data_IF_709322905159
#
_entry.id   IF_709322905159
#
_cell.length_a   1.000
_cell.length_b   1.000
_cell.length_c   1.000
_cell.angle_alpha   90.00
_cell.angle_beta   90.00
_cell.angle_gamma   90.00
#
_symmetry.space_group_name_H-M   'P 1'
#
loop_
_entity.id
_entity.type
_entity.pdbx_description
1 polymer ?
#
# COMPACT_ATOMS: atom_id res chain seq x y z
N UNK A 1 53.19 0.48 -15.53
CA UNK A 1 51.91 1.66 -15.65
C UNK A 1 51.49 1.57 -14.22
N UNK A 2 51.53 2.55 -13.94
CA UNK A 2 50.73 3.08 -12.43
C UNK A 2 49.23 2.55 -12.15
N UNK A 3 48.79 2.11 -11.80
CA UNK A 3 47.39 1.76 -11.31
C UNK A 3 46.62 3.06 -10.71
N UNK A 4 45.81 2.97 -11.41
CA UNK A 4 45.19 5.02 -11.27
C UNK A 4 44.15 4.44 -10.12
N UNK A 5 44.33 4.25 -8.96
CA UNK A 5 43.33 3.92 -7.70
C UNK A 5 41.80 4.89 -7.62
N UNK A 6 42.57 6.48 -8.10
CA UNK A 6 41.01 7.31 -8.13
C UNK A 6 40.16 7.12 -9.38
N UNK A 7 40.21 6.94 -9.85
CA UNK A 7 39.53 6.52 -11.13
C UNK A 7 38.39 5.53 -10.72
N UNK A 8 38.92 4.26 -10.42
CA UNK A 8 37.87 3.45 -9.68
C UNK A 8 37.12 3.62 -8.47
N UNK A 9 37.73 4.83 -7.41
CA UNK A 9 36.40 4.91 -6.60
C UNK A 9 35.65 6.12 -7.06
N UNK A 10 35.68 7.03 -7.97
CA UNK A 10 34.89 7.87 -8.49
C UNK A 10 34.14 7.11 -9.50
N UNK A 11 34.68 6.17 -9.89
CA UNK A 11 33.55 5.52 -10.64
C UNK A 11 33.10 4.94 -9.94
N UNK A 12 33.49 4.04 -8.96
CA UNK A 12 32.57 3.07 -7.95
C UNK A 12 30.99 3.93 -7.34
N UNK A 13 31.49 5.06 -6.91
CA UNK A 13 30.91 6.19 -6.35
C UNK A 13 29.49 6.72 -7.06
N UNK A 14 29.97 6.88 -8.41
CA UNK A 14 28.89 7.11 -9.13
C UNK A 14 28.18 5.98 -9.59
N UNK A 15 28.40 4.26 -9.65
CA UNK A 15 27.86 3.62 -9.99
C UNK A 15 26.60 3.15 -8.37
N UNK A 16 27.16 3.14 -7.45
CA UNK A 16 26.40 3.38 -6.17
C UNK A 16 25.58 4.39 -6.28
N UNK A 17 25.55 5.89 -6.62
CA UNK A 17 24.75 7.30 -6.57
C UNK A 17 23.53 6.25 -7.61
N UNK A 18 23.51 6.06 -8.74
CA UNK A 18 22.54 5.22 -9.83
C UNK A 18 22.01 4.03 -9.42
N UNK A 19 22.60 3.11 -8.77
CA UNK A 19 21.68 2.01 -8.15
C UNK A 19 20.76 2.19 -6.90
N UNK A 20 20.83 3.68 -6.11
CA UNK A 20 20.53 4.10 -5.18
C UNK A 20 18.84 4.47 -5.43
N UNK A 21 19.31 5.97 -6.72
CA UNK A 21 18.60 6.35 -7.37
C UNK A 21 17.49 5.29 -7.92
N UNK A 22 17.61 4.30 -8.73
CA UNK A 22 16.85 3.38 -9.40
C UNK A 22 16.09 2.61 -8.36
N UNK A 23 16.87 2.26 -7.61
CA UNK A 23 16.29 1.48 -5.84
C UNK A 23 14.86 2.19 -5.46
N UNK A 24 15.46 3.83 -5.77
CA UNK A 24 14.08 4.83 -4.58
C UNK A 24 12.93 4.96 -5.72
N UNK A 25 13.65 4.84 -7.23
CA UNK A 25 12.14 4.73 -8.36
C UNK A 25 11.61 4.14 -7.87
N UNK A 26 12.10 2.74 -7.94
CA UNK A 26 11.34 1.21 -7.86
C UNK A 26 10.20 1.60 -6.58
N UNK A 27 10.59 1.73 -5.77
CA UNK A 27 10.20 1.85 -4.23
C UNK A 27 8.83 2.34 -4.41
N UNK A 28 9.48 3.97 -4.75
CA UNK A 28 8.39 4.46 -5.10
C UNK A 28 6.65 4.59 -5.77
N UNK A 29 7.55 3.57 -7.11
CA UNK A 29 6.53 3.17 -8.01
C UNK A 29 5.38 2.29 -7.40
N UNK A 30 6.44 1.48 -6.24
CA UNK A 30 5.56 0.14 -5.95
C UNK A 30 4.48 0.77 -5.22
N UNK A 31 4.52 1.87 -4.09
CA UNK A 31 3.96 2.30 -3.15
C UNK A 31 2.86 3.39 -3.59
N UNK A 32 2.61 3.91 -4.58
CA UNK A 32 2.27 4.64 -5.28
C UNK A 32 1.18 3.68 -5.99
N UNK A 33 1.53 2.92 -6.85
CA UNK A 33 0.88 1.80 -7.38
C UNK A 33 -0.21 1.06 -5.75
N UNK A 34 0.53 0.90 -4.98
CA UNK A 34 0.20 -0.15 -3.97
C UNK A 34 -1.03 0.86 -2.87
N UNK A 35 -0.68 2.32 -3.41
CA UNK A 35 -1.70 3.47 -2.42
C UNK A 35 -2.99 3.51 -3.34
N UNK A 36 -2.22 3.38 -4.64
CA UNK A 36 -4.02 3.62 -5.64
C UNK A 36 -5.41 2.60 -5.56
N UNK A 37 -4.37 1.15 -5.65
CA UNK A 37 -5.21 0.29 -5.21
C UNK A 37 -5.70 0.36 -4.06
N UNK A 38 -5.05 0.29 -3.04
CA UNK A 38 -5.58 0.60 -1.62
C UNK A 38 -6.80 1.34 -1.52
N UNK A 39 -6.79 2.48 -2.26
CA UNK A 39 -8.11 3.46 -2.36
C UNK A 39 -8.70 2.85 -2.73
N UNK A 40 -8.83 2.43 -3.92
CA UNK A 40 -10.25 1.80 -4.70
C UNK A 40 -10.58 0.34 -3.31
N UNK A 41 -10.17 0.27 -3.19
CA UNK A 41 -10.71 -1.27 -2.40
C UNK A 41 -11.57 -0.54 -0.97
N UNK A 42 -10.51 0.13 -0.28
CA UNK A 42 -11.34 1.36 1.27
C UNK A 42 -12.14 1.66 0.50
N UNK A 43 -12.52 2.17 -0.72
CA UNK A 43 -14.02 2.76 -1.53
C UNK A 43 -14.88 1.90 -1.64
N UNK A 44 -14.59 0.96 -2.31
CA UNK A 44 -15.47 -0.48 -2.39
C UNK A 44 -15.97 -0.86 -0.83
N UNK A 45 -14.98 -1.00 0.34
CA UNK A 45 -15.61 -1.36 1.45
C UNK A 45 -16.73 -0.45 2.16
N UNK A 46 -16.15 0.81 1.75
CA UNK A 46 -16.90 2.14 2.07
C UNK A 46 -18.61 2.31 1.68
N UNK A 47 -18.72 1.88 0.56
CA UNK A 47 -19.76 1.93 -0.08
C UNK A 47 -20.38 0.68 0.29
N UNK A 48 -20.36 -0.32 0.31
CA UNK A 48 -20.58 -1.36 0.99
C UNK A 48 -21.36 -1.25 2.41
N UNK A 49 -20.45 -0.41 3.47
CA UNK A 49 -21.11 -0.30 4.55
C UNK A 49 -21.94 0.49 4.52
N UNK A 50 -22.29 1.43 3.45
CA UNK A 50 -23.66 2.81 3.66
C UNK A 50 -24.46 1.93 2.84
N UNK A 51 -24.17 0.63 1.89
CA UNK A 51 -25.26 0.26 1.26
C UNK A 51 -25.78 -0.62 2.16
N UNK A 52 -25.14 -1.77 3.39
CA UNK A 52 -26.10 -2.01 4.71
C UNK A 52 -26.32 -0.92 5.74
N UNK A 53 -25.77 0.17 5.59
CA UNK A 53 -26.64 1.03 6.61
C UNK A 53 -25.92 1.35 7.87
N UNK A 54 -24.46 0.69 8.00
CA UNK A 54 -23.79 0.56 9.10
C UNK A 54 -22.93 2.09 9.24
N UNK A 55 -23.01 2.27 10.24
CA UNK A 55 -22.02 3.76 10.42
C UNK A 55 -20.76 3.17 10.67
N UNK A 56 -19.63 3.91 10.98
CA UNK A 56 -18.42 3.75 11.27
C UNK A 56 -18.24 3.07 12.71
N UNK A 57 -19.13 2.67 13.65
CA UNK A 57 -18.98 2.85 15.05
C UNK A 57 -19.61 1.22 14.97
N UNK A 58 -20.72 1.09 14.51
CA UNK A 58 -21.23 0.02 13.91
C UNK A 58 -19.69 -0.97 13.16
N UNK A 59 -19.40 -0.97 12.90
CA UNK A 59 -17.96 -1.50 11.88
C UNK A 59 -16.67 -1.68 13.35
N UNK A 60 -16.63 -0.29 14.03
CA UNK A 60 -15.92 -0.50 15.27
C UNK A 60 -15.57 -1.50 15.90
N UNK A 61 -17.51 -1.39 15.97
CA UNK A 61 -17.70 -2.51 17.36
C UNK A 61 -17.60 -3.86 17.04
N UNK A 62 -18.51 -4.21 16.20
CA UNK A 62 -17.37 -5.60 15.38
C UNK A 62 -16.40 -6.02 15.06
N UNK A 63 -15.47 -5.56 14.84
CA UNK A 63 -14.02 -5.68 14.51
C UNK A 63 -13.07 -5.27 15.89
N UNK A 64 -13.31 -4.88 16.57
CA UNK A 64 -13.24 -3.82 17.79
C UNK A 64 -11.99 -2.70 17.10
N UNK A 65 -11.92 -2.18 15.82
CA UNK A 65 -10.87 -1.22 15.69
C UNK A 65 -11.19 0.38 15.96
N UNK A 66 -10.96 1.36 16.42
CA UNK A 66 -11.10 2.40 17.26
C UNK A 66 -11.77 3.50 15.82
N UNK A 67 -13.14 3.87 15.84
CA UNK A 67 -13.66 4.60 14.94
C UNK A 67 -12.69 5.56 14.76
N UNK A 68 -11.94 6.42 15.12
CA UNK A 68 -11.22 6.97 14.81
C UNK A 68 -10.43 6.18 13.93
N UNK A 69 -9.77 5.10 14.02
CA UNK A 69 -8.31 4.30 13.18
C UNK A 69 -9.54 4.18 11.41
N UNK A 70 -10.83 3.70 12.04
CA UNK A 70 -11.82 3.47 10.74
C UNK A 70 -11.89 4.81 9.94
N UNK A 71 -12.59 5.43 10.43
CA UNK A 71 -12.38 6.98 9.80
C UNK A 71 -11.45 7.45 9.03
N UNK A 72 -9.65 7.62 9.94
CA UNK A 72 -8.49 7.70 8.70
C UNK A 72 -8.32 6.58 8.00
N UNK A 73 -8.52 4.90 8.18
CA UNK A 73 -8.84 3.95 6.74
C UNK A 73 -9.61 4.18 5.60
N UNK A 74 -10.85 4.81 6.01
CA UNK A 74 -11.95 5.69 5.48
C UNK A 74 -11.54 6.99 4.51
N UNK A 75 -10.64 7.62 5.05
CA UNK A 75 -9.86 8.82 4.09
C UNK A 75 -9.27 8.19 3.55
N UNK A 76 -8.41 7.20 3.12
CA UNK A 76 -7.29 6.55 1.98
C UNK A 76 -6.08 7.47 2.19
N UNK A 77 -5.69 8.30 3.01
CA UNK A 77 -4.58 8.85 3.56
C UNK A 77 -2.99 8.02 3.75
N UNK A 78 -3.12 6.57 4.01
CA UNK A 78 -2.25 5.93 4.14
C UNK A 78 -2.66 4.46 3.69
N UNK A 79 -1.85 3.66 3.43
CA UNK A 79 -2.51 2.04 2.61
C UNK A 79 -2.14 1.16 4.08
N UNK A 80 -3.43 0.70 4.85
CA UNK A 80 -3.67 0.00 5.86
C UNK A 80 -3.31 -1.44 5.37
N UNK A 81 -3.13 -2.04 6.70
CA UNK A 81 -2.40 -3.54 6.33
C UNK A 81 -3.22 -4.44 6.02
N UNK A 82 -3.50 -5.33 5.50
CA UNK A 82 -4.19 -6.13 5.16
C UNK A 82 -5.36 -6.89 6.08
N UNK A 83 -4.63 -7.06 6.93
CA UNK A 83 -5.31 -7.39 8.53
C UNK A 83 -6.55 -6.95 8.81
N UNK A 84 -6.04 -5.40 8.62
CA UNK A 84 -7.42 -4.47 8.86
C UNK A 84 -8.41 -4.71 8.16
N UNK A 85 -7.91 -4.40 6.49
CA UNK A 85 -8.89 -4.81 5.26
C UNK A 85 -9.80 -5.86 5.67
N UNK A 86 -9.03 -6.86 5.87
CA UNK A 86 -9.68 -8.48 6.49
C UNK A 86 -10.88 -8.71 7.24
N UNK A 87 -10.43 -7.67 8.56
CA UNK A 87 -11.42 -7.48 9.55
C UNK A 87 -12.51 -5.98 9.31
N UNK A 88 -12.57 -5.44 8.24
CA UNK A 88 -13.24 -4.41 7.77
C UNK A 88 -14.12 -5.31 7.30
N UNK A 89 -14.07 -6.23 6.12
CA UNK A 89 -14.46 -7.19 5.34
C UNK A 89 -15.10 -7.92 6.10
N UNK A 90 -14.94 -8.49 7.19
CA UNK A 90 -15.59 -9.57 7.48
C UNK A 90 -16.85 -8.51 8.73
N UNK A 91 -16.18 -7.68 9.02
CA UNK A 91 -17.87 -7.34 9.68
C UNK A 91 -18.57 -6.85 8.69
N UNK A 92 -18.45 -6.88 7.42
CA UNK A 92 -19.23 -6.49 6.40
C UNK A 92 -20.58 -8.02 6.01
N UNK A 93 -19.69 -8.89 6.43
CA UNK A 93 -19.80 -10.57 5.53
C UNK A 93 -19.68 -10.52 4.54
N UNK A 94 -18.15 -10.19 3.89
CA UNK A 94 -17.38 -9.81 2.92
C UNK A 94 -15.89 -10.71 3.23
N UNK A 95 -15.45 -10.85 2.22
CA UNK A 95 -13.77 -11.45 2.38
C UNK A 95 -13.12 -11.24 1.28
N UNK A 96 -11.79 -10.51 1.09
CA UNK A 96 -10.84 -10.00 0.28
C UNK A 96 -10.28 -11.36 -0.10
N UNK A 97 -10.20 -11.34 -1.69
CA UNK A 97 -9.30 -12.42 -2.09
C UNK A 97 -8.08 -11.59 -3.04
N UNK A 98 -7.10 -12.45 -2.30
CA UNK A 98 -5.69 -12.26 -3.11
C UNK A 98 -5.06 -13.05 -4.68
N UNK A 99 -4.60 -12.79 -5.74
CA UNK A 99 -4.72 -13.41 -6.64
C UNK A 99 -3.66 -12.88 -7.37
N UNK A 100 -1.98 -13.55 -7.21
CA UNK A 100 -1.18 -13.23 -8.09
C UNK A 100 -1.35 -12.98 -9.29
N UNK A 101 -1.11 -12.18 -10.37
CA UNK A 101 -1.22 -12.35 -11.35
C UNK A 101 0.15 -11.73 -12.37
N UNK A 102 -0.10 -12.23 -13.75
CA UNK A 102 0.99 -11.74 -14.34
C UNK A 102 1.46 -10.48 -14.74
N UNK A 103 2.81 -10.04 -14.70
CA UNK A 103 3.07 -8.38 -14.77
C UNK A 103 3.06 -8.45 -16.00
N UNK A 104 1.55 -6.63 -15.90
CA UNK A 104 1.11 -6.33 -17.64
C UNK A 104 2.05 -6.37 -18.61
N UNK A 105 1.78 -7.30 -19.29
CA UNK A 105 2.52 -7.09 -21.14
C UNK A 105 1.57 -5.74 -21.45
N UNK A 106 2.74 -4.89 -21.53
CA UNK A 106 2.32 -3.45 -21.87
C UNK A 106 1.09 -2.43 -21.13
#
# INVERSE_FOLDING_TARGET
MPYDFRDNRTNYEKEKEVREKRLSAYSEDIQKRTLEQSCELIRHLVEERRRQGMTQQDVADITGILPSNLARLESGKRVPTLVVLQKYASALGKHIELKLCDGAEE
#
